data_IF_775762379622
#
_entry.id   IF_775762379622
#
_cell.length_a   1.000
_cell.length_b   1.000
_cell.length_c   1.000
_cell.angle_alpha   90.00
_cell.angle_beta   90.00
_cell.angle_gamma   90.00
#
_symmetry.space_group_name_H-M   'P 1'
#
loop_
_entity.id
_entity.type
_entity.pdbx_description
1 polymer ?
#
# COMPACT_ATOMS: atom_id res chain seq x y z
N UNK A 1 -17.72 2.90 3.88
CA UNK A 1 -16.74 1.17 3.77
C UNK A 1 -15.47 1.51 3.13
N UNK A 2 -14.56 0.49 3.95
CA UNK A 2 -13.10 0.56 3.41
C UNK A 2 -12.59 -0.18 2.09
N UNK A 3 -13.32 0.50 0.54
CA UNK A 3 -12.87 -0.63 -0.65
C UNK A 3 -11.37 -0.68 -1.02
N UNK A 4 -10.63 0.28 -0.55
CA UNK A 4 -9.35 -0.22 -0.25
C UNK A 4 -8.73 -1.39 0.34
N UNK A 5 -9.59 -2.38 1.20
CA UNK A 5 -9.28 -3.21 2.35
C UNK A 5 -9.61 -4.12 2.15
N UNK A 6 -8.92 -5.29 2.32
CA UNK A 6 -9.83 -6.93 2.02
C UNK A 6 -9.16 -7.64 3.24
N UNK A 7 -9.85 -8.27 4.11
CA UNK A 7 -9.15 -9.27 4.94
C UNK A 7 -9.16 -10.32 4.19
N UNK A 8 -7.79 -11.28 4.36
CA UNK A 8 -8.12 -12.79 3.75
C UNK A 8 -7.06 -13.79 4.94
N UNK A 9 -7.71 -14.92 4.83
CA UNK A 9 -6.53 -15.86 5.83
C UNK A 9 -5.06 -15.53 6.04
N UNK A 10 -4.25 -14.99 5.08
CA UNK A 10 -2.75 -15.10 4.84
C UNK A 10 -2.63 -13.37 6.11
N UNK A 11 -3.84 -12.36 5.68
CA UNK A 11 -3.50 -11.01 6.55
C UNK A 11 -4.45 -10.16 5.55
N UNK A 12 -3.89 -8.77 5.73
CA UNK A 12 -5.17 -8.07 5.02
C UNK A 12 -4.56 -7.54 3.35
N UNK A 13 -5.02 -7.54 2.64
CA UNK A 13 -4.60 -6.89 1.37
C UNK A 13 -5.37 -5.40 0.76
N UNK A 14 -4.38 -4.71 0.91
CA UNK A 14 -4.59 -3.05 0.43
C UNK A 14 -4.35 -2.76 -1.46
N UNK A 15 -5.50 -2.75 -1.72
CA UNK A 15 -5.87 -2.04 -3.20
C UNK A 15 -5.11 -0.08 -3.17
N UNK A 16 -3.91 -0.38 -3.25
CA UNK A 16 -3.44 0.72 -3.39
C UNK A 16 -3.34 1.75 -4.93
N UNK A 17 -3.31 3.03 -4.87
CA UNK A 17 -2.45 3.47 -6.05
C UNK A 17 -1.84 4.36 -5.39
N UNK A 18 -0.64 4.24 -6.82
CA UNK A 18 0.59 5.10 -6.37
C UNK A 18 0.78 6.53 -7.24
N UNK A 19 1.27 7.52 -6.50
CA UNK A 19 1.17 8.54 -6.81
C UNK A 19 2.58 9.18 -6.90
N UNK A 20 3.12 8.71 -8.06
CA UNK A 20 4.91 9.30 -8.23
C UNK A 20 5.23 10.33 -8.19
N UNK A 21 6.73 10.87 -7.97
CA UNK A 21 6.86 12.24 -8.16
C UNK A 21 6.73 13.22 -7.01
N UNK A 22 5.97 12.70 -6.39
CA UNK A 22 5.46 13.64 -5.17
C UNK A 22 6.61 14.12 -4.08
N UNK A 23 6.21 15.39 -3.75
CA UNK A 23 7.79 16.01 -2.80
C UNK A 23 7.80 15.15 -1.21
N UNK A 24 6.46 14.80 -1.64
CA UNK A 24 5.91 14.07 0.25
C UNK A 24 5.41 13.01 -0.29
N UNK A 25 6.13 11.82 0.61
CA UNK A 25 5.38 10.59 0.57
C UNK A 25 4.88 10.56 1.87
N UNK A 26 3.44 9.53 1.24
CA UNK A 26 2.55 9.25 2.66
C UNK A 26 1.67 8.37 2.11
N UNK A 27 0.42 8.47 3.08
CA UNK A 27 -0.44 7.26 2.71
C UNK A 27 -1.78 7.89 2.88
N UNK A 28 -2.50 8.34 1.99
CA UNK A 28 -3.61 9.02 1.92
C UNK A 28 -5.07 8.24 1.80
N UNK A 29 -5.89 8.41 2.57
CA UNK A 29 -7.52 7.93 2.26
C UNK A 29 -8.50 8.36 1.64
N UNK A 30 -8.81 8.08 0.04
CA UNK A 30 -9.88 8.63 -0.61
C UNK A 30 -10.84 7.96 -0.81
N UNK A 31 -12.09 8.63 -0.50
CA UNK A 31 -13.27 8.05 -0.54
C UNK A 31 -13.76 7.69 -2.30
N UNK A 32 -14.28 6.31 -1.96
CA UNK A 32 -14.60 5.61 -2.86
C UNK A 32 -13.48 4.88 -3.69
N UNK A 33 -12.37 5.14 -3.46
CA UNK A 33 -11.01 4.86 -4.27
C UNK A 33 -10.33 3.93 -3.28
N UNK A 34 -9.05 3.28 -4.44
CA UNK A 34 -7.99 2.75 -3.78
C UNK A 34 -7.31 3.77 -2.54
N UNK A 35 -6.22 3.28 -1.90
CA UNK A 35 -5.79 3.76 -0.75
C UNK A 35 -4.56 4.34 -1.89
N UNK A 36 -4.43 5.91 -1.71
CA UNK A 36 -3.55 6.77 -2.14
C UNK A 36 -2.42 6.39 -1.36
N UNK A 37 -0.95 6.32 -2.19
CA UNK A 37 0.03 6.69 -1.79
C UNK A 37 1.19 6.74 -2.61
N UNK A 38 1.66 8.09 -2.05
CA UNK A 38 2.85 9.13 -2.91
C UNK A 38 4.03 8.82 -2.33
N UNK A 39 4.88 8.78 -3.50
CA UNK A 39 6.65 7.93 -3.62
C UNK A 39 6.94 9.06 -4.15
N UNK A 40 8.13 8.92 -3.90
CA UNK A 40 9.14 9.89 -4.59
C UNK A 40 9.62 9.58 -6.29
N UNK A 41 9.76 8.44 -6.32
CA UNK A 41 10.18 8.02 -7.66
C UNK A 41 9.14 7.92 -8.60
N UNK A 42 9.98 7.87 -9.45
CA UNK A 42 9.26 7.56 -11.17
C UNK A 42 9.03 6.18 -10.58
N UNK A 43 7.73 5.89 -11.62
CA UNK A 43 7.40 4.55 -12.05
C UNK A 43 8.38 3.58 -12.76
N UNK A 44 9.58 3.43 -12.55
CA UNK A 44 10.22 2.70 -13.68
C UNK A 44 11.37 1.81 -13.05
N UNK A 45 11.59 0.30 -13.28
CA UNK A 45 12.51 -0.18 -12.94
C UNK A 45 12.57 -0.86 -11.46
N UNK A 46 10.66 -0.85 -10.98
CA UNK A 46 10.52 -1.19 -10.22
C UNK A 46 11.12 -0.24 -8.79
N UNK A 47 11.65 0.16 -8.92
CA UNK A 47 11.80 1.92 -7.76
C UNK A 47 10.99 2.36 -6.70
N UNK A 48 10.07 2.45 -7.69
CA UNK A 48 8.43 3.08 -6.91
C UNK A 48 7.52 2.24 -6.34
N UNK A 49 7.59 0.71 -6.90
CA UNK A 49 7.30 -0.37 -5.81
C UNK A 49 8.00 -0.60 -4.51
N UNK A 50 9.68 -0.62 -4.99
CA UNK A 50 9.90 -0.52 -3.59
C UNK A 50 10.00 0.37 -2.65
N UNK A 51 10.00 1.73 -3.07
CA UNK A 51 9.74 2.50 -2.08
C UNK A 51 8.37 2.84 -1.86
N UNK A 52 7.13 2.06 -2.41
CA UNK A 52 5.88 1.94 -2.09
C UNK A 52 5.99 1.02 -1.15
N UNK A 53 6.51 0.03 -0.76
CA UNK A 53 6.07 -0.86 0.49
C UNK A 53 7.23 -0.35 1.72
N UNK A 54 8.22 0.66 1.37
CA UNK A 54 8.93 0.84 2.15
C UNK A 54 7.91 2.13 3.21
N UNK A 55 6.95 2.99 2.39
CA UNK A 55 6.77 3.96 2.85
C UNK A 55 4.83 2.97 3.28
N UNK A 56 4.50 1.87 3.10
CA UNK A 56 3.58 1.20 3.94
C UNK A 56 4.13 0.78 5.07
N UNK A 57 5.03 0.06 5.00
CA UNK A 57 5.65 -0.47 6.46
C UNK A 57 5.99 0.51 7.13
N UNK A 58 6.57 2.07 6.93
CA UNK A 58 6.57 2.96 7.81
C UNK A 58 5.29 3.18 7.83
N UNK A 59 4.26 3.77 7.54
CA UNK A 59 2.75 4.10 7.85
C UNK A 59 1.97 2.96 8.93
N UNK A 60 2.30 1.84 8.69
CA UNK A 60 1.27 0.77 9.42
C UNK A 60 2.50 0.09 10.16
N UNK A 61 3.42 0.62 10.45
CA UNK A 61 4.39 -0.33 11.41
C UNK A 61 4.73 -2.02 11.06
N UNK A 62 4.87 -2.11 10.53
CA UNK A 62 4.85 -3.29 9.78
C UNK A 62 6.09 -3.89 9.13
N UNK A 63 6.86 -4.88 9.15
CA UNK A 63 7.76 -5.48 8.46
C UNK A 63 7.74 -5.32 6.68
N UNK A 64 8.76 -4.82 6.17
CA UNK A 64 8.69 -4.78 4.61
C UNK A 64 8.78 -6.45 4.32
N UNK A 65 9.56 -7.21 4.88
CA UNK A 65 9.11 -8.75 4.66
C UNK A 65 8.10 -9.31 4.32
N UNK A 66 7.15 -8.93 5.17
CA UNK A 66 5.78 -9.28 5.36
C UNK A 66 4.74 -8.72 4.04
N UNK A 67 4.85 -7.40 3.31
CA UNK A 67 4.14 -6.79 2.67
C UNK A 67 5.19 -7.38 1.47
N UNK A 68 3.87 -7.74 0.32
CA UNK A 68 3.75 -8.72 -0.75
C UNK A 68 3.56 -8.66 -1.99
N UNK A 69 3.22 -8.44 -3.10
CA UNK A 69 2.56 -8.25 -4.10
C UNK A 69 1.93 -9.02 -4.67
N UNK A 70 0.14 -8.95 -4.43
CA UNK A 70 -0.42 -9.82 -5.01
C UNK A 70 -0.76 -9.46 -6.28
N UNK A 71 -0.70 -8.31 -7.06
CA UNK A 71 -0.98 -8.21 -8.54
C UNK A 71 -1.11 -6.74 -8.40
N UNK A 72 -1.15 -6.52 -10.21
CA UNK A 72 -0.75 -4.81 -10.32
C UNK A 72 0.45 -4.60 -10.48
N UNK A 73 1.21 -5.36 -10.21
CA UNK A 73 3.05 -4.70 -9.78
C UNK A 73 3.11 -3.76 -11.10
N UNK A 74 2.49 -3.75 -12.20
CA UNK A 74 2.63 -2.59 -13.83
C UNK A 74 1.63 -1.95 -13.65
N UNK A 75 0.79 -2.01 -12.89
CA UNK A 75 -0.53 -1.04 -13.28
C UNK A 75 -0.42 0.16 -11.87
N UNK A 76 -1.72 0.79 -12.51
CA UNK A 76 -1.66 1.80 -11.24
C UNK A 76 -2.46 2.01 -10.24
N UNK A 77 -3.14 0.92 -10.00
CA UNK A 77 -3.60 0.27 -9.13
C UNK A 77 -2.83 -1.47 -8.61
N UNK A 78 -2.81 -1.41 -7.48
CA UNK A 78 -1.93 -2.60 -6.85
C UNK A 78 -2.38 -3.08 -5.42
N UNK A 79 -2.10 -4.26 -5.82
CA UNK A 79 -2.54 -4.83 -4.52
C UNK A 79 -1.45 -5.86 -4.04
N UNK A 80 -1.19 -5.44 -2.74
CA UNK A 80 -0.34 -5.96 -1.79
C UNK A 80 -0.43 -6.35 -0.33
N UNK A 81 -0.67 -7.27 0.22
CA UNK A 81 -0.74 -8.13 1.57
C UNK A 81 0.39 -7.97 2.30
N UNK A 82 -0.33 -7.77 3.35
CA UNK A 82 0.29 -7.33 4.53
C UNK A 82 0.00 -8.81 5.48
N UNK A 83 0.94 -9.62 5.42
CA UNK A 83 1.16 -10.50 5.43
C UNK A 83 0.82 -10.67 7.19
N UNK A 84 -0.48 -11.27 7.91
CA UNK A 84 -0.94 -11.80 9.31
C UNK A 84 -0.98 -10.38 9.85
N UNK A 85 -1.66 -9.33 9.08
CA UNK A 85 -2.49 -8.11 9.84
C UNK A 85 -3.40 -8.44 9.89
N UNK A 86 -4.14 -7.94 10.80
CA UNK A 86 -6.07 -7.76 10.63
C UNK A 86 -6.10 -6.17 10.86
N UNK A 87 -7.23 -6.37 10.03
CA UNK A 87 -8.20 -5.14 9.90
C UNK A 87 -8.02 -3.71 10.95
N UNK A 88 -8.28 -4.13 12.18
CA UNK A 88 -8.21 -3.23 12.87
C UNK A 88 -7.16 -2.89 13.26
N UNK A 89 -5.77 -2.89 12.90
CA UNK A 89 -4.27 -3.17 12.94
C UNK A 89 -4.26 -1.50 11.91
N UNK A 90 -4.68 -2.10 11.07
CA UNK A 90 -4.53 -1.42 9.57
C UNK A 90 -5.42 -0.07 9.78
N UNK A 91 -7.03 -0.24 10.35
CA UNK A 91 -7.24 0.97 10.19
C UNK A 91 -6.62 1.77 11.60
N UNK A 92 -6.23 1.18 12.55
CA UNK A 92 -5.97 1.92 13.63
C UNK A 92 -4.29 3.42 13.34
N UNK A 93 -4.05 2.77 12.14
CA UNK A 93 -2.98 3.54 11.55
C UNK A 93 -3.10 4.98 10.41
N UNK A 94 -4.60 4.71 10.65
CA UNK A 94 -5.12 5.62 9.39
C UNK A 94 -6.09 7.04 10.17
#
# INVERSE_FOLDING_TARGET
>A
MNDFLQETPEGVILNVRAAPRSSRPGVEVVAGEALKVRVRCAPVDGKANKELIAVLAETFDWPKSQILFKGGETSKTKRLLLRGAVKETILSHL
#
